data_IF_171609622864
#
_entry.id   IF_171609622864
#
_cell.length_a   1.000
_cell.length_b   1.000
_cell.length_c   1.000
_cell.angle_alpha   90.00
_cell.angle_beta   90.00
_cell.angle_gamma   90.00
#
_symmetry.space_group_name_H-M   'P 1'
#
loop_
_entity.id
_entity.type
_entity.pdbx_description
1 polymer ?
#
# COMPACT_ATOMS: atom_id res chain seq x y z
N UNK A 1 -17.65 -50.69 10.17
CA UNK A 1 -16.17 -50.08 10.44
C UNK A 1 -15.69 -49.18 9.37
N UNK A 2 -15.96 -47.88 9.43
CA UNK A 2 -15.81 -46.67 8.01
C UNK A 2 -14.61 -45.82 8.69
N UNK A 3 -13.56 -46.04 8.45
CA UNK A 3 -12.39 -45.28 9.08
C UNK A 3 -11.46 -45.07 7.95
N UNK A 4 -11.31 -44.49 7.15
CA UNK A 4 -10.18 -44.32 5.46
C UNK A 4 -10.52 -43.08 4.62
N UNK A 5 -11.71 -42.08 4.85
CA UNK A 5 -11.95 -41.23 3.73
C UNK A 5 -11.19 -39.73 4.35
N UNK A 6 -11.00 -39.65 5.39
CA UNK A 6 -10.61 -38.35 5.89
C UNK A 6 -8.94 -38.08 5.99
N UNK A 7 -8.39 -39.14 5.93
CA UNK A 7 -6.63 -38.76 5.90
C UNK A 7 -6.37 -38.67 4.68
N UNK A 8 -6.99 -39.47 3.88
CA UNK A 8 -6.81 -39.35 2.20
C UNK A 8 -6.77 -37.75 1.70
N UNK A 9 -7.94 -37.37 2.01
CA UNK A 9 -8.63 -36.17 1.75
C UNK A 9 -7.24 -34.80 1.95
N UNK A 10 -7.41 -34.89 3.68
CA UNK A 10 -6.40 -34.23 4.30
C UNK A 10 -4.57 -34.09 3.47
N UNK A 11 -4.19 -35.47 2.94
CA UNK A 11 -3.33 -35.39 2.87
C UNK A 11 -2.91 -34.87 1.31
N UNK A 12 -3.86 -34.88 0.37
CA UNK A 12 -4.13 -35.09 -0.63
C UNK A 12 -4.06 -33.20 -1.19
N UNK A 13 -4.74 -32.59 -0.04
CA UNK A 13 -4.99 -30.81 0.28
C UNK A 13 -3.58 -30.35 0.77
N UNK A 14 -2.94 -30.74 1.75
CA UNK A 14 -2.08 -30.17 2.07
C UNK A 14 -0.57 -30.38 1.24
N UNK A 15 -0.63 -31.37 -0.32
CA UNK A 15 -0.19 -31.73 -1.18
C UNK A 15 0.01 -30.16 -2.14
N UNK A 16 -1.50 -30.28 -1.91
CA UNK A 16 -1.74 -29.30 -3.23
C UNK A 16 -1.34 -28.14 -2.75
N UNK A 17 -1.91 -27.71 -1.29
CA UNK A 17 -1.29 -26.35 -0.68
C UNK A 17 0.33 -26.22 -0.62
N UNK A 18 1.06 -27.16 -0.53
CA UNK A 18 2.73 -27.21 -0.93
C UNK A 18 3.24 -27.19 -2.23
N UNK A 19 2.19 -27.48 -3.40
CA UNK A 19 2.96 -27.38 -4.85
C UNK A 19 2.32 -25.61 -5.37
N UNK A 20 0.92 -25.49 -4.53
CA UNK A 20 0.54 -24.50 -5.09
C UNK A 20 1.97 -23.25 -4.58
N UNK A 21 2.59 -23.08 -3.52
CA UNK A 21 3.03 -22.55 -2.66
C UNK A 21 4.64 -22.13 -3.73
N UNK A 22 5.20 -23.35 -3.82
CA UNK A 22 6.29 -23.97 -4.75
C UNK A 22 6.25 -23.31 -6.37
N UNK A 23 5.20 -23.14 -7.00
CA UNK A 23 4.61 -22.76 -8.28
C UNK A 23 4.70 -20.82 -7.69
N UNK A 24 4.23 -20.47 -6.86
CA UNK A 24 4.22 -18.95 -6.62
C UNK A 24 5.82 -18.57 -6.42
N UNK A 25 6.13 -19.23 -5.71
CA UNK A 25 7.56 -18.74 -4.93
C UNK A 25 8.34 -18.99 -6.60
N UNK A 26 8.48 -19.85 -7.16
CA UNK A 26 9.08 -20.10 -8.34
C UNK A 26 8.79 -18.97 -9.64
N UNK A 27 7.52 -18.94 -9.63
CA UNK A 27 6.83 -17.51 -10.62
C UNK A 27 7.60 -15.85 -10.10
N UNK A 28 7.41 -15.54 -8.69
CA UNK A 28 8.14 -14.75 -8.28
C UNK A 28 9.38 -14.47 -8.09
N UNK A 29 10.42 -15.24 -8.37
CA UNK A 29 11.89 -15.23 -8.60
C UNK A 29 12.03 -15.49 -9.97
N UNK A 30 11.35 -16.27 -11.01
CA UNK A 30 11.77 -15.78 -12.14
C UNK A 30 11.23 -14.66 -12.97
N UNK A 31 9.51 -13.96 -12.23
CA UNK A 31 9.49 -12.59 -12.81
C UNK A 31 10.20 -12.04 -12.12
N UNK A 32 10.72 -11.38 -11.17
CA UNK A 32 11.58 -10.73 -10.52
C UNK A 32 12.95 -10.47 -10.84
N UNK A 33 13.63 -12.18 -11.70
CA UNK A 33 14.91 -11.54 -12.72
C UNK A 33 14.64 -12.11 -13.82
N UNK A 34 13.95 -12.07 -14.50
CA UNK A 34 13.76 -12.23 -15.80
C UNK A 34 12.45 -11.21 -16.71
N UNK A 35 11.55 -11.00 -15.80
CA UNK A 35 9.87 -9.80 -16.11
C UNK A 35 9.39 -10.96 -16.97
N UNK A 36 7.90 -10.76 -16.43
CA UNK A 36 6.76 -11.56 -16.81
C UNK A 36 6.73 -12.28 -18.22
N UNK A 37 7.15 -11.44 -19.46
CA UNK A 37 7.21 -11.71 -20.47
C UNK A 37 7.95 -12.37 -21.01
N UNK A 38 8.83 -12.75 -20.38
CA UNK A 38 10.08 -13.65 -20.71
C UNK A 38 9.99 -15.31 -20.23
N UNK A 39 9.04 -15.77 -18.98
CA UNK A 39 9.00 -16.30 -18.64
C UNK A 39 7.79 -17.08 -18.98
N UNK A 40 8.07 -18.65 -19.27
CA UNK A 40 6.56 -19.81 -19.74
C UNK A 40 6.04 -20.27 -18.69
N UNK A 41 5.12 -21.01 -18.59
CA UNK A 41 4.41 -22.46 -17.82
C UNK A 41 5.26 -23.28 -17.59
N UNK A 42 6.02 -23.96 -18.38
CA UNK A 42 7.43 -24.91 -18.78
C UNK A 42 8.46 -24.68 -17.46
N UNK A 43 9.02 -23.71 -17.80
CA UNK A 43 9.90 -22.48 -17.00
C UNK A 43 9.70 -22.94 -15.61
N UNK A 44 8.46 -22.38 -15.08
CA UNK A 44 8.17 -22.04 -13.92
C UNK A 44 7.45 -23.80 -13.25
N UNK A 45 7.38 -24.84 -13.77
CA UNK A 45 7.29 -26.07 -13.49
C UNK A 45 8.09 -26.62 -13.62
N UNK A 46 9.37 -26.30 -13.90
CA UNK A 46 10.58 -27.02 -13.74
C UNK A 46 11.35 -26.30 -12.49
N UNK A 47 11.35 -24.88 -12.16
CA UNK A 47 11.58 -24.30 -11.45
C UNK A 47 10.79 -24.53 -10.15
N UNK A 48 9.62 -24.73 -9.85
CA UNK A 48 8.53 -25.32 -8.79
C UNK A 48 9.10 -26.16 -8.33
N UNK A 49 9.86 -27.83 -9.33
CA UNK A 49 10.07 -29.24 -9.30
C UNK A 49 8.61 -29.69 -9.75
N UNK A 50 7.63 -29.51 -10.18
CA UNK A 50 6.39 -29.84 -10.01
C UNK A 50 6.20 -30.46 -11.58
N UNK A 51 5.39 -31.54 -11.66
CA UNK A 51 5.46 -31.88 -13.32
C UNK A 51 4.16 -30.76 -13.62
N UNK A 52 4.54 -30.64 -15.19
CA UNK A 52 3.46 -29.68 -15.65
C UNK A 52 1.92 -30.01 -15.71
N UNK A 53 1.20 -31.32 -15.64
CA UNK A 53 0.18 -31.49 -15.24
C UNK A 53 -0.68 -31.21 -13.76
N UNK A 54 0.35 -30.91 -13.10
CA UNK A 54 0.21 -30.38 -11.60
C UNK A 54 0.17 -29.35 -11.79
N UNK A 55 0.84 -28.08 -12.71
CA UNK A 55 0.73 -26.78 -12.48
C UNK A 55 -0.45 -26.23 -13.28
N UNK A 56 -0.85 -26.80 -14.67
CA UNK A 56 -1.92 -26.74 -14.74
C UNK A 56 -3.10 -27.22 -14.91
N UNK A 57 -3.39 -28.40 -13.34
CA UNK A 57 -4.23 -28.11 -12.14
C UNK A 57 -4.33 -27.41 -11.39
N UNK A 58 -3.49 -26.78 -11.59
CA UNK A 58 -3.72 -25.45 -10.34
C UNK A 58 -3.84 -24.02 -10.68
N UNK A 59 -3.23 -24.36 -11.96
CA UNK A 59 -3.22 -22.62 -12.77
C UNK A 59 -3.53 -22.48 -14.48
N UNK A 60 -4.20 -21.91 -14.79
CA UNK A 60 -4.80 -21.77 -15.98
C UNK A 60 -3.75 -21.44 -16.73
N UNK A 61 -3.42 -20.04 -16.46
CA UNK A 61 -2.20 -19.58 -17.07
C UNK A 61 -1.05 -18.12 -15.85
N UNK A 62 0.05 -18.33 -16.52
CA UNK A 62 0.79 -17.44 -16.10
C UNK A 62 0.02 -15.74 -15.52
N UNK A 63 -0.87 -15.49 -15.64
CA UNK A 63 -1.58 -14.62 -15.39
C UNK A 63 -2.06 -14.43 -14.11
N UNK A 64 -2.70 -15.80 -14.02
CA UNK A 64 -3.45 -16.43 -12.73
C UNK A 64 -2.42 -16.21 -11.92
N UNK A 65 -1.51 -17.16 -11.71
CA UNK A 65 0.14 -16.93 -11.05
C UNK A 65 0.32 -15.49 -10.18
N UNK A 66 0.48 -15.21 -11.76
CA UNK A 66 0.39 -13.48 -11.10
C UNK A 66 -0.32 -12.44 -10.32
N UNK A 67 -2.05 -12.93 -10.33
CA UNK A 67 -2.52 -12.59 -9.87
C UNK A 67 -2.88 -12.80 -8.16
N UNK A 68 -2.37 -13.90 -8.23
CA UNK A 68 -1.54 -14.52 -6.73
C UNK A 68 -0.94 -14.09 -6.09
N UNK A 69 0.23 -14.11 -6.57
CA UNK A 69 1.38 -13.03 -6.39
C UNK A 69 0.70 -11.68 -5.67
N UNK A 70 0.07 -10.89 -6.38
CA UNK A 70 -0.48 -9.48 -5.76
C UNK A 70 -1.45 -10.07 -4.90
N UNK A 71 -2.69 -10.96 -4.50
CA UNK A 71 -2.97 -11.34 -3.44
C UNK A 71 -2.45 -11.35 -2.60
N UNK A 72 -1.59 -11.93 -2.49
CA UNK A 72 -0.33 -11.93 -1.36
C UNK A 72 0.40 -10.66 -0.62
N UNK A 73 0.80 -9.91 -1.80
CA UNK A 73 1.04 -8.92 -1.24
C UNK A 73 0.04 -8.07 -0.36
N UNK A 74 -1.45 -8.17 -0.95
CA UNK A 74 -2.31 -7.07 -0.40
C UNK A 74 -2.86 -8.31 0.67
N UNK A 75 -2.50 -9.25 0.96
CA UNK A 75 -2.89 -9.55 2.94
C UNK A 75 -1.63 -9.41 3.36
N UNK A 76 -0.62 -9.43 3.09
CA UNK A 76 0.86 -9.17 3.95
C UNK A 76 0.57 -7.70 4.41
N UNK A 77 0.10 -6.49 3.32
CA UNK A 77 -0.53 -5.31 3.80
C UNK A 77 -1.34 -5.34 4.81
N UNK A 78 -2.41 -6.25 4.60
CA UNK A 78 -3.92 -6.40 5.76
C UNK A 78 -3.49 -6.29 7.18
N UNK A 79 -1.92 -7.94 7.01
CA UNK A 79 -2.33 -8.05 8.34
C UNK A 79 -1.14 -7.01 8.80
N UNK A 80 -0.19 -6.15 8.62
CA UNK A 80 0.67 -5.32 8.47
C UNK A 80 0.08 -4.05 9.59
N UNK A 81 -1.24 -3.99 9.24
CA UNK A 81 -2.17 -3.12 10.14
C UNK A 81 -2.96 -3.55 10.92
N UNK A 82 -3.28 -3.51 12.44
CA UNK A 82 -4.28 -4.38 13.07
C UNK A 82 -5.73 -3.82 12.50
N UNK A 83 -6.03 -5.11 13.04
CA UNK A 83 -8.07 -4.82 12.74
C UNK A 83 -8.38 -3.64 13.86
N UNK A 84 -9.28 -2.69 13.11
CA UNK A 84 -10.34 -1.90 13.86
C UNK A 84 -9.28 -0.88 14.03
N UNK A 85 -8.26 -0.42 13.45
CA UNK A 85 -7.37 0.78 13.64
C UNK A 85 -8.12 2.08 12.95
N UNK A 86 -8.87 1.85 12.30
CA UNK A 86 -9.70 2.96 12.19
C UNK A 86 -11.16 3.51 12.97
N UNK A 87 -10.97 2.54 14.60
CA UNK A 87 -11.88 3.32 15.38
C UNK A 87 -10.66 3.54 16.69
N UNK A 88 -9.74 3.28 16.64
CA UNK A 88 -8.51 3.77 17.73
C UNK A 88 -8.49 5.41 17.32
N UNK A 89 -8.77 6.06 18.67
CA UNK A 89 -9.27 7.35 18.95
C UNK A 89 -8.01 8.37 18.51
N UNK A 90 -6.95 7.62 18.61
CA UNK A 90 -5.62 8.18 18.24
C UNK A 90 -4.95 8.39 17.18
N UNK A 91 -5.55 9.54 16.52
CA UNK A 91 -5.48 9.68 14.75
C UNK A 91 -3.48 9.80 14.51
N UNK A 92 -2.77 10.56 15.86
CA UNK A 92 -1.61 10.52 15.31
C UNK A 92 -0.63 9.20 15.66
N UNK A 93 -1.18 8.57 16.95
CA UNK A 93 -0.67 7.23 16.90
C UNK A 93 -0.85 6.50 15.30
N UNK A 94 -2.72 6.27 14.96
CA UNK A 94 -2.44 5.56 13.79
C UNK A 94 -1.91 6.29 12.22
N UNK A 95 -1.65 7.12 12.43
CA UNK A 95 -1.03 7.66 10.90
C UNK A 95 0.52 7.41 11.10
N UNK A 96 1.25 7.36 12.35
CA UNK A 96 2.27 6.61 12.62
C UNK A 96 2.82 5.05 12.44
N UNK A 97 1.59 4.36 12.69
CA UNK A 97 2.10 2.98 12.05
C UNK A 97 1.85 2.52 10.92
N UNK A 98 0.75 3.68 10.29
CA UNK A 98 0.84 3.53 8.87
C UNK A 98 2.15 3.72 8.37
N UNK A 99 2.33 5.17 8.16
CA UNK A 99 4.14 5.05 7.87
C UNK A 99 5.21 4.42 8.40
N UNK A 100 5.22 3.70 9.26
CA UNK A 100 6.07 2.40 9.52
C UNK A 100 5.92 1.48 8.76
N UNK A 101 4.41 0.75 8.67
CA UNK A 101 4.01 -0.35 7.98
C UNK A 101 4.67 0.14 6.51
N UNK A 102 4.43 1.25 5.96
CA UNK A 102 4.74 1.82 4.81
C UNK A 102 6.15 1.55 4.41
N UNK A 103 6.93 2.18 4.97
CA UNK A 103 8.87 2.63 5.14
C UNK A 103 9.12 1.07 5.38
N UNK A 104 8.60 0.49 6.01
CA UNK A 104 9.28 -1.23 6.16
C UNK A 104 9.08 -1.78 4.78
N UNK A 105 8.04 -1.76 4.39
CA UNK A 105 7.49 -2.24 2.74
C UNK A 105 8.13 -2.07 1.80
N UNK A 106 8.56 -0.46 1.54
CA UNK A 106 9.96 -0.08 0.92
C UNK A 106 11.18 -0.27 1.16
N UNK A 107 11.13 -0.80 2.26
CA UNK A 107 12.63 -1.50 2.03
C UNK A 107 13.11 -3.28 1.97
N UNK A 108 11.39 -4.11 1.81
CA UNK A 108 11.06 -5.35 1.37
C UNK A 108 12.02 -5.46 -0.25
N UNK A 109 12.94 -6.05 -0.65
CA UNK A 109 13.42 -6.17 -1.79
C UNK A 109 12.54 -6.64 -2.35
N UNK A 110 11.86 -7.59 -1.71
CA UNK A 110 10.92 -8.76 -3.05
C UNK A 110 9.57 -7.66 -3.41
N UNK A 111 9.27 -7.07 -1.99
CA UNK A 111 8.49 -5.67 -2.61
C UNK A 111 8.68 -4.46 -4.12
N UNK A 112 10.11 -4.05 -3.71
CA UNK A 112 10.22 -2.73 -4.85
C UNK A 112 11.18 -3.93 -6.22
N UNK A 113 11.68 -5.49 -6.19
CA UNK A 113 11.49 -6.21 -7.49
C UNK A 113 10.65 -6.56 -7.94
N UNK A 114 9.19 -6.39 -7.28
CA UNK A 114 7.85 -6.53 -7.41
C UNK A 114 7.78 -5.32 -8.38
N UNK A 115 7.76 -4.23 -7.73
CA UNK A 115 7.00 -3.04 -8.13
C UNK A 115 8.13 -2.57 -9.63
N UNK A 116 9.67 -2.86 -9.64
CA UNK A 116 10.12 -2.29 -10.40
C UNK A 116 9.17 -3.64 -12.01
N UNK A 117 9.01 -4.85 -11.45
CA UNK A 117 8.87 -5.38 -12.65
C UNK A 117 7.63 -5.12 -13.33
N UNK A 118 6.47 -4.63 -12.19
CA UNK A 118 5.31 -4.06 -12.96
C UNK A 118 5.30 -2.62 -13.73
N UNK A 119 6.35 -2.04 -13.35
CA UNK A 119 6.45 -0.67 -14.01
C UNK A 119 7.11 -0.98 -15.62
N UNK A 120 8.29 -1.65 -15.41
CA UNK A 120 8.39 -2.35 -16.72
C UNK A 120 7.88 -2.66 -17.72
N UNK A 121 7.26 -4.10 -17.06
CA UNK A 121 6.27 -4.86 -17.99
C UNK A 121 4.88 -4.49 -18.47
N UNK A 122 4.29 -3.25 -17.47
CA UNK A 122 3.06 -2.48 -17.56
C UNK A 122 3.02 -2.04 -19.30
N UNK A 123 3.88 -1.55 -19.46
CA UNK A 123 4.34 -0.95 -21.35
C UNK A 123 3.96 -1.89 -21.83
N UNK A 124 4.28 -3.27 -21.83
CA UNK A 124 3.71 -4.53 -23.07
C UNK A 124 2.46 -5.05 -22.68
N UNK A 125 2.42 -5.10 -21.43
CA UNK A 125 1.05 -5.55 -20.50
C UNK A 125 0.31 -5.42 -19.75
N UNK A 126 -0.39 -4.40 -20.22
CA UNK A 126 -1.52 -3.15 -19.71
C UNK A 126 -1.93 -3.56 -18.52
N UNK A 127 -2.84 -4.55 -18.48
CA UNK A 127 -3.65 -5.31 -17.48
C UNK A 127 -2.61 -5.43 -16.47
N UNK A 128 -1.00 -5.64 -16.17
CA UNK A 128 -0.11 -5.81 -15.04
C UNK A 128 -0.69 -3.85 -14.45
N UNK A 129 -0.56 -3.33 -14.89
CA UNK A 129 -0.86 -1.70 -13.63
C UNK A 129 -2.41 -2.41 -13.50
N UNK A 130 -3.50 -2.60 -14.55
CA UNK A 130 -4.67 -2.63 -13.94
C UNK A 130 -5.00 -3.32 -12.50
N UNK A 131 -3.89 -4.94 -13.02
CA UNK A 131 -4.72 -5.64 -11.47
C UNK A 131 -3.39 -5.30 -10.29
N UNK A 132 -2.51 -4.46 -10.55
CA UNK A 132 -1.58 -4.08 -8.92
C UNK A 132 -2.79 -2.60 -8.83
N UNK A 133 -3.04 -1.82 -9.46
CA UNK A 133 -3.99 -0.76 -8.87
C UNK A 133 -5.18 -1.18 -8.19
N UNK A 134 -5.84 -2.14 -8.87
CA UNK A 134 -7.26 -3.31 -8.36
C UNK A 134 -6.78 -3.94 -7.01
N UNK A 135 -5.73 -3.98 -6.84
CA UNK A 135 -4.74 -4.48 -5.27
C UNK A 135 -4.49 -3.77 -4.30
N UNK A 136 -4.25 -2.61 -4.90
CA UNK A 136 -3.69 -1.55 -4.01
C UNK A 136 -4.35 -0.13 -3.84
N UNK A 137 -5.87 0.08 -4.54
CA UNK A 137 -6.73 0.95 -4.69
C UNK A 137 -7.45 1.05 -3.24
N UNK A 138 -7.59 -0.45 -2.71
CA UNK A 138 -8.86 -0.62 -1.96
C UNK A 138 -7.48 -0.39 0.00
N UNK A 139 -6.43 -0.21 -0.20
CA UNK A 139 -6.05 -0.02 0.74
C UNK A 139 -5.32 1.04 0.83
N UNK A 140 -5.29 2.54 0.29
CA UNK A 140 -5.62 3.19 -0.21
C UNK A 140 -6.99 4.16 0.51
N UNK A 141 -8.34 3.48 0.00
CA UNK A 141 -9.30 3.63 0.35
C UNK A 141 -9.61 3.70 1.76
N UNK A 142 -8.41 2.58 2.62
CA UNK A 142 -8.81 2.61 4.27
C UNK A 142 -8.62 3.46 4.76
N UNK A 143 -7.73 4.33 4.40
CA UNK A 143 -7.15 5.47 5.06
C UNK A 143 -8.27 6.81 4.49
N UNK A 144 -8.76 6.29 3.45
CA UNK A 144 -10.09 7.48 2.76
C UNK A 144 -10.64 7.66 3.68
N UNK A 145 -11.41 6.17 3.99
CA UNK A 145 -12.89 6.36 5.11
C UNK A 145 -12.37 6.62 6.15
N UNK A 146 -11.24 6.35 6.89
CA UNK A 146 -10.38 6.46 8.47
C UNK A 146 -10.64 8.33 8.05
N UNK A 147 -10.28 8.96 7.41
CA UNK A 147 -10.07 10.46 7.53
C UNK A 147 -11.54 10.91 7.29
N UNK A 148 -12.19 10.35 5.94
CA UNK A 148 -13.60 11.07 6.45
C UNK A 148 -14.50 10.80 7.34
N UNK A 149 -14.23 9.63 8.26
CA UNK A 149 -15.06 9.53 9.07
C UNK A 149 -14.42 10.11 10.69
N UNK A 150 -13.28 10.17 10.86
CA UNK A 150 -12.20 11.10 11.39
C UNK A 150 -13.17 12.96 11.19
N UNK A 151 -13.31 12.79 10.10
CA UNK A 151 -14.16 14.27 9.94
C UNK A 151 -14.96 14.18 10.24
N UNK A 152 -15.76 13.47 9.74
CA UNK A 152 -17.66 13.58 10.52
C UNK A 152 -17.17 13.70 11.99
N UNK A 153 -16.60 13.14 12.85
CA UNK A 153 -16.60 13.68 14.11
C UNK A 153 -16.18 14.86 14.65
N UNK A 154 -15.67 15.64 14.25
CA UNK A 154 -14.97 16.40 13.83
C UNK A 154 -13.83 16.64 14.72
N UNK A 155 -13.25 15.36 14.57
CA UNK A 155 -11.89 15.30 14.94
C UNK A 155 -10.79 16.04 14.02
N UNK A 156 -11.35 16.02 12.52
CA UNK A 156 -9.92 16.73 11.10
C UNK A 156 -11.02 17.26 10.74
N UNK A 157 -10.50 18.66 9.82
CA UNK A 157 -11.11 19.24 9.48
C UNK A 157 -10.55 18.68 7.89
N UNK A 158 -10.99 17.82 7.42
CA UNK A 158 -10.47 17.79 5.86
C UNK A 158 -11.72 17.82 5.44
N UNK A 159 -11.87 18.68 4.26
CA UNK A 159 -12.89 18.49 3.05
C UNK A 159 -12.80 17.83 1.72
N UNK A 160 -11.45 17.08 1.57
CA UNK A 160 -10.99 16.33 0.50
C UNK A 160 -10.51 15.19 1.20
N UNK A 161 -11.23 13.98 1.88
CA UNK A 161 -10.15 12.83 2.67
C UNK A 161 -9.90 12.24 0.94
N UNK A 162 -9.77 11.96 -0.06
CA UNK A 162 -9.24 11.22 -0.96
C UNK A 162 -8.03 11.86 -1.06
N UNK A 163 -8.19 13.35 -1.43
CA UNK A 163 -6.72 13.92 -1.43
C UNK A 163 -5.84 13.94 -0.21
N UNK A 164 -6.06 14.08 1.10
CA UNK A 164 -5.58 14.28 2.27
C UNK A 164 -5.08 12.80 2.36
N UNK A 165 -5.56 11.50 1.94
CA UNK A 165 -4.60 10.40 1.45
C UNK A 165 -3.71 10.41 0.48
N UNK A 166 -4.20 11.06 -0.41
CA UNK A 166 -2.70 10.68 -1.51
C UNK A 166 -1.92 12.12 -1.02
N UNK A 167 -1.99 13.07 -0.36
CA UNK A 167 -0.58 13.42 -0.12
C UNK A 167 -0.04 12.93 0.86
N UNK A 168 -0.61 12.41 1.93
CA UNK A 168 0.02 11.60 3.11
C UNK A 168 1.08 10.47 2.37
N UNK A 169 0.56 9.49 1.76
CA UNK A 169 1.07 8.43 1.08
C UNK A 169 2.28 9.22 0.06
N UNK A 170 1.91 10.08 -0.95
CA UNK A 170 3.42 10.38 -1.46
C UNK A 170 4.42 11.22 -0.98
N UNK A 171 3.86 11.98 0.32
CA UNK A 171 5.43 12.69 1.13
C UNK A 171 5.82 11.07 1.50
N UNK A 172 5.56 9.98 2.17
CA UNK A 172 6.29 9.13 1.96
C UNK A 172 6.96 8.31 1.23
N UNK A 173 6.25 8.24 -0.29
CA UNK A 173 6.79 7.43 -1.25
C UNK A 173 7.86 8.51 -1.94
N UNK A 174 8.32 9.44 -1.54
CA UNK A 174 8.85 10.54 -1.85
C UNK A 174 10.09 10.38 -1.43
N UNK A 175 10.17 10.34 -0.12
CA UNK A 175 11.33 10.00 0.97
C UNK A 175 12.03 8.54 0.81
N UNK A 176 11.17 7.88 0.75
CA UNK A 176 11.30 6.47 0.72
C UNK A 176 11.13 5.50 -0.17
N UNK A 177 10.22 5.34 -1.29
CA UNK A 177 9.77 4.55 -2.35
C UNK A 177 11.10 5.11 -3.36
N UNK A 178 10.87 5.93 -4.16
CA UNK A 178 11.87 6.64 -5.36
C UNK A 178 12.71 6.60 -5.61
N UNK A 179 13.82 6.64 -4.06
CA UNK A 179 15.30 6.27 -3.84
C UNK A 179 15.50 4.65 -3.58
N UNK A 180 15.00 3.71 -3.42
CA UNK A 180 14.70 2.56 -3.21
C UNK A 180 14.89 2.12 -4.96
N UNK A 181 13.55 2.63 -4.90
CA UNK A 181 13.34 2.41 -6.68
C UNK A 181 14.34 2.81 -7.42
N UNK A 182 15.27 3.55 -7.79
CA UNK A 182 16.32 4.22 -8.14
C UNK A 182 17.36 3.68 -7.82
N UNK A 183 17.54 2.61 -6.76
CA UNK A 183 18.92 1.56 -6.39
C UNK A 183 19.60 2.17 -5.31
N UNK A 184 19.53 3.76 -5.21
CA UNK A 184 19.84 3.99 -3.52
C UNK A 184 20.32 3.41 -2.71
N UNK A 185 21.25 3.29 -1.81
CA UNK A 185 21.90 2.58 -1.39
C UNK A 185 21.40 2.87 0.63
N UNK A 186 21.02 4.20 0.33
CA UNK A 186 20.91 5.04 1.97
C UNK A 186 19.63 6.19 1.17
N UNK A 187 19.00 6.11 2.55
CA UNK A 187 17.70 7.19 2.39
C UNK A 187 18.65 8.81 2.90
N UNK A 188 17.80 9.69 1.97
CA UNK A 188 18.40 10.93 2.83
C UNK A 188 17.94 11.22 3.98
N UNK A 189 17.50 10.88 4.60
CA UNK A 189 16.88 11.46 5.87
C UNK A 189 16.42 10.09 7.11
N UNK A 190 16.73 10.12 8.01
CA UNK A 190 16.54 8.75 8.58
C UNK A 190 14.30 8.41 9.01
N UNK A 191 13.93 7.25 9.18
CA UNK A 191 12.96 6.97 8.52
C UNK A 191 12.03 7.16 10.64
N UNK A 192 12.14 7.41 10.66
CA UNK A 192 11.81 8.16 12.30
C UNK A 192 11.39 9.89 11.91
N UNK A 193 12.17 10.43 11.67
CA UNK A 193 12.15 11.47 11.46
C UNK A 193 11.29 12.24 10.19
N UNK A 194 11.15 10.89 9.07
CA UNK A 194 10.45 10.99 8.27
C UNK A 194 9.28 10.78 8.41
N UNK A 195 8.96 9.81 9.35
CA UNK A 195 7.45 9.62 10.29
C UNK A 195 6.85 10.99 10.68
N UNK A 196 7.77 11.18 11.63
CA UNK A 196 7.50 12.56 12.55
C UNK A 196 6.96 13.79 11.96
N UNK A 197 7.81 13.97 11.00
CA UNK A 197 7.66 15.32 9.84
C UNK A 197 6.62 15.22 9.44
N UNK A 198 6.44 13.87 8.60
CA UNK A 198 4.94 13.87 7.45
C UNK A 198 3.89 13.85 8.47
N UNK A 199 3.81 13.30 9.82
CA UNK A 199 2.47 13.13 10.34
C UNK A 199 2.22 14.40 10.90
N UNK A 200 3.75 15.36 11.70
CA UNK A 200 3.34 16.64 12.16
C UNK A 200 2.51 17.52 11.19
N UNK A 201 3.41 17.12 9.98
CA UNK A 201 2.68 18.22 8.70
C UNK A 201 1.39 17.90 8.56
N UNK A 202 0.91 16.89 8.45
CA UNK A 202 -0.29 16.36 7.98
C UNK A 202 -1.26 16.59 9.42
N UNK A 203 -1.24 16.53 10.31
CA UNK A 203 -1.48 16.81 11.47
C UNK A 203 -1.80 18.65 11.72
N UNK A 204 -0.45 19.24 11.49
CA UNK A 204 -0.41 20.44 11.48
C UNK A 204 -1.75 21.44 10.62
N UNK A 205 -2.14 20.52 9.65
CA UNK A 205 -2.78 20.71 8.78
C UNK A 205 -4.24 20.73 8.73
N UNK A 206 -4.55 19.14 8.97
CA UNK A 206 -6.06 19.27 9.32
C UNK A 206 -6.64 18.31 10.25
N UNK A 207 -5.67 19.09 11.70
CA UNK A 207 -6.23 18.88 12.85
C UNK A 207 -7.04 19.79 13.33
N UNK A 208 -8.29 19.78 14.12
CA UNK A 208 -9.20 20.57 13.99
C UNK A 208 -8.65 21.41 15.45
N UNK A 209 -8.29 21.10 16.66
CA UNK A 209 -7.86 21.90 17.31
C UNK A 209 -6.59 22.54 17.34
N UNK A 210 -5.96 22.13 16.04
CA UNK A 210 -4.79 23.16 15.55
C UNK A 210 -5.21 24.51 14.53
N UNK A 211 -5.98 23.76 13.36
CA UNK A 211 -6.40 25.14 12.80
C UNK A 211 -6.96 26.36 13.20
N UNK A 212 -7.63 26.04 14.43
CA UNK A 212 -8.49 26.98 14.90
C UNK A 212 -7.54 28.18 16.25
N UNK A 213 -6.07 27.07 16.06
CA UNK A 213 -5.01 28.37 16.70
C UNK A 213 -4.48 29.35 15.74
N UNK A 214 -4.48 29.05 14.22
CA UNK A 214 -4.07 29.69 13.50
C UNK A 214 -4.94 30.27 12.73
N UNK A 215 -6.13 30.95 13.08
CA UNK A 215 -7.16 31.88 12.95
C UNK A 215 -7.20 33.02 13.60
N UNK A 216 -6.20 33.93 13.44
CA UNK A 216 -5.91 34.81 13.53
C UNK A 216 -7.15 35.92 13.89
N UNK A 217 -7.24 36.19 14.78
CA UNK A 217 -8.77 36.99 15.09
C UNK A 217 -8.68 38.51 13.54
N UNK A 218 -9.50 38.40 12.74
CA UNK A 218 -9.70 39.87 11.77
C UNK A 218 -9.12 40.99 12.44
N UNK A 219 -7.77 41.40 11.81
CA UNK A 219 -7.85 42.94 12.72
C UNK A 219 -8.86 44.04 12.26
N UNK A 220 -9.67 44.72 12.96
CA UNK A 220 -10.32 45.60 13.68
C UNK A 220 -10.14 46.52 12.04
N UNK A 221 -10.83 46.72 10.83
CA UNK A 221 -10.83 47.94 10.39
C UNK A 221 -10.79 49.25 10.87
N UNK A 222 -9.78 50.06 10.82
CA UNK A 222 -9.77 51.31 11.60
C UNK A 222 -10.82 52.03 10.44
N UNK A 223 -12.02 52.61 10.94
CA UNK A 223 -12.69 53.34 10.11
C UNK A 223 -12.07 54.55 10.08
N UNK A 224 -11.36 55.10 8.75
CA UNK A 224 -11.06 56.43 8.04
C UNK A 224 -12.79 56.94 8.59
N UNK A 225 -12.17 57.99 9.58
CA UNK A 225 -12.81 59.48 9.71
C UNK A 225 -12.45 60.33 8.93
N UNK A 226 -13.90 60.44 7.79
CA UNK A 226 -13.50 61.59 6.95
C UNK A 226 -13.78 63.27 7.60
N UNK A 227 -13.11 63.91 8.11
CA UNK A 227 -13.26 65.34 8.56
C UNK A 227 -14.17 65.85 7.68
N UNK A 228 -15.21 66.47 7.45
CA UNK A 228 -15.78 67.57 6.33
C UNK A 228 -15.04 68.54 6.83
N UNK A 229 -14.59 69.41 6.17
CA UNK A 229 -14.32 70.72 5.95
C UNK A 229 -15.07 71.16 5.09
N UNK A 230 -16.20 72.20 5.38
CA UNK A 230 -16.64 73.05 4.56
C UNK A 230 -16.47 74.25 5.32
N UNK A 231 -16.27 75.58 3.84
CA UNK A 231 -16.17 76.91 4.12
C UNK A 231 -16.80 77.67 4.35
#
# INVERSE_FOLDING_TARGET
>A
MKIGRGSNQAVAADRRTGSREAIVGAAQRLFLERGFGAVSMDELAEAAGVARRTLYNQFSSKEEIFREMLQRVAHQLERALPPGIETQGDIEHVLRLVARVILQLHKNPEYLGFLRMVVADSRQFPWIAEEFAAVMDPQTDRLVRLLAHLTSMGVLICPNPTLAAHQFMGALNDLSLWPWMMGRKRMPVPDEEVIEETVMMFLGHYHAARANRDARPAKPQKKTSQARHAP
#
